data_IF_011824029988
#
_entry.id   IF_011824029988
#
_cell.length_a   1.000
_cell.length_b   1.000
_cell.length_c   1.000
_cell.angle_alpha   90.00
_cell.angle_beta   90.00
_cell.angle_gamma   90.00
#
_symmetry.space_group_name_H-M   'P 1'
#
loop_
_entity.id
_entity.type
_entity.pdbx_description
1 polymer ?
#
# COMPACT_ATOMS: atom_id res chain seq x y z
N UNK A 1 15.21 -3.54 9.07
CA UNK A 1 15.80 -1.82 8.85
C UNK A 1 15.80 -1.18 8.61
N UNK A 2 15.68 0.55 8.58
CA UNK A 2 15.30 1.63 8.04
C UNK A 2 16.91 1.49 6.70
N UNK A 3 16.16 2.34 6.25
CA UNK A 3 17.01 2.38 4.66
C UNK A 3 17.87 3.46 4.20
N UNK A 4 19.19 3.44 3.94
CA UNK A 4 20.07 4.14 4.25
C UNK A 4 20.46 4.91 2.66
N UNK A 5 20.23 6.31 2.99
CA UNK A 5 20.32 7.14 1.61
C UNK A 5 21.33 7.22 0.63
N UNK A 6 21.59 7.51 -0.47
CA UNK A 6 22.95 8.25 -0.67
C UNK A 6 24.28 8.54 -0.52
N UNK A 7 23.52 9.21 0.85
CA UNK A 7 24.46 10.18 1.74
C UNK A 7 24.65 9.54 2.66
N UNK A 8 24.54 8.23 3.09
CA UNK A 8 24.60 7.17 4.19
C UNK A 8 23.60 8.20 5.71
N UNK A 9 23.02 8.12 4.90
CA UNK A 9 21.74 8.65 6.25
C UNK A 9 20.77 7.84 6.28
N UNK A 10 20.76 7.13 7.24
CA UNK A 10 19.29 6.37 7.42
C UNK A 10 17.84 6.57 8.05
N UNK A 11 17.45 6.56 6.50
CA UNK A 11 16.07 7.13 6.91
C UNK A 11 14.73 6.23 6.92
N UNK A 12 13.49 6.60 7.81
CA UNK A 12 12.42 5.20 7.87
C UNK A 12 11.62 5.86 6.73
N UNK A 13 11.05 4.50 6.03
CA UNK A 13 10.55 4.54 4.74
C UNK A 13 8.70 4.17 5.46
N UNK A 14 8.08 4.84 5.34
CA UNK A 14 6.65 4.60 6.00
C UNK A 14 6.08 4.57 5.10
N UNK A 15 4.53 3.67 5.00
CA UNK A 15 3.39 4.01 3.80
C UNK A 15 2.75 5.48 3.60
N UNK A 16 3.20 5.77 2.52
CA UNK A 16 1.93 7.33 2.06
C UNK A 16 0.93 7.21 2.15
N UNK A 17 0.84 8.66 2.34
CA UNK A 17 -0.79 8.50 2.82
C UNK A 17 -1.37 8.59 1.19
N UNK A 18 -2.17 8.55 0.62
CA UNK A 18 -2.94 8.87 -0.75
C UNK A 18 -4.51 9.19 0.04
N UNK A 19 -4.99 9.97 -1.23
CA UNK A 19 -6.52 10.89 -1.10
C UNK A 19 -6.74 10.72 -2.67
N UNK A 20 -8.04 10.57 -2.60
CA UNK A 20 -9.12 11.40 -4.09
C UNK A 20 -7.95 12.17 -5.01
N UNK A 21 -7.80 13.08 -3.92
CA UNK A 21 -7.21 14.17 -4.57
C UNK A 21 -5.16 13.85 -5.29
N UNK A 22 -4.70 13.07 -4.64
CA UNK A 22 -3.63 12.70 -4.81
C UNK A 22 -3.20 11.25 -5.44
N UNK A 23 -4.24 10.33 -5.72
CA UNK A 23 -4.11 9.28 -6.46
C UNK A 23 -3.65 8.98 -7.69
N UNK A 24 -4.15 9.53 -8.85
CA UNK A 24 -3.83 9.98 -9.91
C UNK A 24 -2.31 9.91 -10.20
N UNK A 25 -1.96 11.47 -9.61
CA UNK A 25 -0.47 11.78 -9.45
C UNK A 25 0.55 10.63 -8.89
N UNK A 26 -0.19 10.00 -7.62
CA UNK A 26 0.87 9.24 -6.59
C UNK A 26 0.69 7.68 -7.00
N UNK A 27 0.15 7.54 -7.09
CA UNK A 27 -0.34 5.92 -7.77
C UNK A 27 -0.43 5.30 -9.11
N UNK A 28 -1.34 6.21 -10.23
CA UNK A 28 -1.18 6.08 -11.51
C UNK A 28 0.10 6.95 -12.02
N UNK A 29 0.46 7.72 -11.88
CA UNK A 29 1.18 8.03 -12.15
C UNK A 29 3.00 7.74 -11.84
N UNK A 30 3.02 7.01 -10.87
CA UNK A 30 3.84 6.64 -10.20
C UNK A 30 5.44 5.88 -11.30
N UNK A 31 6.27 5.98 -10.88
CA UNK A 31 7.00 5.19 -11.95
C UNK A 31 6.96 3.97 -11.51
N UNK A 32 7.00 3.38 -10.78
CA UNK A 32 7.21 1.68 -10.04
C UNK A 32 6.07 0.98 -9.26
N UNK A 33 5.71 -0.02 -9.02
CA UNK A 33 4.71 -0.60 -8.59
C UNK A 33 4.24 -0.20 -7.06
N UNK A 34 3.18 0.09 -7.02
CA UNK A 34 2.27 0.22 -5.37
C UNK A 34 1.23 -0.33 -5.11
N UNK A 35 1.34 -0.40 -3.71
CA UNK A 35 0.56 -1.38 -3.12
C UNK A 35 -0.39 -0.32 -2.72
N UNK A 36 -1.62 -0.25 -2.71
CA UNK A 36 -2.53 0.50 -2.10
C UNK A 36 -3.45 0.33 -1.03
N UNK A 37 -3.65 0.07 0.18
CA UNK A 37 -3.89 -0.41 1.17
C UNK A 37 -4.96 0.40 1.22
N UNK A 38 -6.45 -0.16 1.04
CA UNK A 38 -7.89 0.50 1.37
C UNK A 38 -8.29 0.14 3.07
N UNK A 39 -8.45 0.87 3.64
CA UNK A 39 -8.44 1.18 5.16
C UNK A 39 -9.55 1.46 6.11
N UNK A 40 -9.69 1.81 6.66
CA UNK A 40 -10.67 2.52 7.93
C UNK A 40 -10.05 2.35 9.49
N UNK A 41 -10.44 3.18 10.16
CA UNK A 41 -9.98 3.36 11.51
C UNK A 41 -10.85 2.41 12.84
N UNK A 42 -11.91 2.69 12.21
CA UNK A 42 -12.41 1.73 13.30
C UNK A 42 -12.46 -0.26 12.32
N UNK A 43 -11.58 0.04 11.38
CA UNK A 43 -11.68 -2.00 11.38
C UNK A 43 -10.28 -2.41 11.65
N UNK A 44 -10.53 -3.18 12.63
CA UNK A 44 -9.55 -4.52 13.67
C UNK A 44 -8.65 -4.98 12.62
N UNK A 45 -9.08 -5.32 11.30
CA UNK A 45 -8.20 -6.34 10.44
C UNK A 45 -7.24 -5.13 10.01
N UNK A 46 -7.82 -4.28 9.38
CA UNK A 46 -7.08 -3.07 8.82
C UNK A 46 -5.67 -2.50 10.05
N UNK A 47 -6.08 -2.51 10.94
CA UNK A 47 -5.11 -2.36 11.76
C UNK A 47 -4.12 -3.07 12.48
N UNK A 48 -4.51 -4.75 12.64
CA UNK A 48 -3.44 -5.71 12.31
C UNK A 48 -2.78 -5.50 11.81
N UNK A 49 -2.88 -5.17 10.29
CA UNK A 49 -1.72 -5.39 9.12
C UNK A 49 -0.73 -4.47 8.88
N UNK A 50 -1.40 -3.34 10.30
CA UNK A 50 -0.73 -1.97 9.77
C UNK A 50 1.01 -2.28 9.93
N UNK A 51 1.79 -2.83 11.26
CA UNK A 51 2.56 -3.09 11.37
C UNK A 51 3.21 -3.80 10.31
N UNK A 52 2.75 -4.62 9.99
CA UNK A 52 3.10 -5.51 9.01
C UNK A 52 3.56 -4.67 7.66
N UNK A 53 2.57 -4.06 7.04
CA UNK A 53 2.98 -3.12 6.09
C UNK A 53 4.24 -2.20 6.44
N UNK A 54 4.08 -1.24 7.52
CA UNK A 54 5.26 -0.45 7.40
C UNK A 54 6.71 -1.44 7.80
N UNK A 55 6.90 -2.58 8.07
CA UNK A 55 8.12 -3.39 7.69
C UNK A 55 8.24 -3.83 6.48
N UNK A 56 7.42 -3.65 5.42
CA UNK A 56 7.60 -4.50 4.08
C UNK A 56 7.66 -3.00 3.11
N UNK A 57 7.17 -1.62 3.59
CA UNK A 57 7.46 -0.71 3.35
C UNK A 57 9.32 -0.43 3.35
N UNK A 58 9.64 -0.82 3.92
CA UNK A 58 11.11 -0.64 4.48
C UNK A 58 12.06 -1.78 4.00
N UNK A 59 11.63 -3.04 3.43
CA UNK A 59 12.33 -3.70 3.15
C UNK A 59 12.30 -3.61 1.72
N UNK A 60 11.09 -3.48 1.23
CA UNK A 60 10.88 -3.73 -0.07
C UNK A 60 11.17 -1.86 -0.87
N UNK A 61 11.71 -0.83 0.08
CA UNK A 61 11.86 0.34 -0.56
C UNK A 61 12.63 0.00 -1.57
N UNK A 62 12.53 0.95 -2.66
CA UNK A 62 12.96 1.03 -4.12
C UNK A 62 12.46 0.15 -5.17
N UNK A 63 11.64 -0.86 -4.76
CA UNK A 63 10.49 -2.13 -5.19
C UNK A 63 9.75 -1.89 -5.21
N UNK A 64 9.01 -1.32 -4.64
CA UNK A 64 7.50 -1.00 -4.17
C UNK A 64 7.18 -0.35 -3.40
N UNK A 65 6.10 0.93 -3.68
CA UNK A 65 5.64 1.83 -2.91
C UNK A 65 4.47 1.49 -1.73
N UNK A 66 4.53 1.18 -0.71
CA UNK A 66 3.08 1.16 0.08
C UNK A 66 2.12 2.48 0.45
N UNK A 67 1.13 2.35 -0.18
CA UNK A 67 0.54 3.54 0.16
C UNK A 67 -0.99 3.20 0.89
N UNK A 68 -1.36 3.81 1.45
CA UNK A 68 -2.62 3.77 2.41
C UNK A 68 -3.64 4.68 2.32
N UNK A 69 -5.23 4.11 1.67
CA UNK A 69 -6.34 5.04 1.53
C UNK A 69 -7.41 5.06 2.04
N UNK A 70 -7.67 6.31 2.96
CA UNK A 70 -8.62 5.91 4.11
C UNK A 70 -10.25 5.75 3.33
N UNK A 71 -10.88 5.06 3.40
CA UNK A 71 -12.36 4.82 3.01
C UNK A 71 -12.72 5.60 2.91
N UNK A 72 -12.92 6.01 4.30
CA UNK A 72 -14.21 7.04 4.57
C UNK A 72 -14.14 8.38 4.29
N UNK A 73 -12.88 8.69 3.93
CA UNK A 73 -12.62 9.96 3.63
C UNK A 73 -12.14 9.92 2.00
N UNK A 74 -12.07 8.80 1.36
CA UNK A 74 -11.76 9.38 -0.28
C UNK A 74 -12.52 8.03 -0.45
N UNK A 75 -13.86 8.35 -0.93
CA UNK A 75 -15.19 7.44 -1.67
C UNK A 75 -14.99 7.39 -2.88
N UNK A 76 -14.10 8.38 -3.53
CA UNK A 76 -14.22 8.16 -5.39
C UNK A 76 -13.44 7.04 -5.55
N UNK A 77 -11.88 7.00 -5.18
CA UNK A 77 -11.26 6.42 -5.40
C UNK A 77 -11.65 4.59 -5.13
N UNK A 78 -12.66 4.75 -4.05
CA UNK A 78 -12.73 3.33 -3.24
C UNK A 78 -14.04 2.83 -4.18
N UNK A 79 -15.00 3.32 -4.67
CA UNK A 79 -15.97 3.18 -5.98
C UNK A 79 -15.75 2.75 -7.31
N UNK A 80 -14.38 3.87 -7.54
CA UNK A 80 -13.53 3.49 -8.73
C UNK A 80 -13.10 1.64 -9.02
N UNK A 81 -12.55 1.18 -7.84
CA UNK A 81 -12.22 0.18 -7.98
C UNK A 81 -12.75 -0.68 -7.43
N UNK A 82 -14.33 -0.77 -6.97
CA UNK A 82 -15.23 -1.53 -6.56
C UNK A 82 -14.84 -2.24 -5.25
N UNK A 83 -14.48 -1.55 -4.04
CA UNK A 83 -13.65 -2.15 -2.69
C UNK A 83 -14.97 -2.08 -1.78
N UNK A 84 -15.56 -2.94 -1.33
CA UNK A 84 -16.57 -3.39 -0.67
C UNK A 84 -16.10 -3.68 0.87
N UNK A 85 -14.91 -4.29 0.69
CA UNK A 85 -14.46 -4.89 1.93
C UNK A 85 -13.34 -3.95 2.14
N UNK A 86 -12.63 -4.63 3.64
CA UNK A 86 -11.81 -4.15 3.94
C UNK A 86 -10.88 -4.76 4.91
N UNK A 87 -9.43 -5.01 5.28
CA UNK A 87 -9.07 -3.97 4.16
C UNK A 87 -8.61 -5.04 2.92
N UNK A 88 -8.51 -4.19 1.87
CA UNK A 88 -8.07 -4.80 0.30
C UNK A 88 -6.85 -3.94 0.11
N UNK A 89 -6.37 -4.53 -0.17
CA UNK A 89 -4.67 -4.27 -1.08
C UNK A 89 -4.99 -4.56 -2.86
N UNK A 90 -4.28 -3.04 -3.27
CA UNK A 90 -4.60 -3.50 -4.79
C UNK A 90 -3.47 -3.26 -5.02
N UNK A 91 -2.27 -4.23 -5.80
CA UNK A 91 -1.25 -3.67 -6.07
C UNK A 91 -1.53 -2.82 -7.73
N UNK A 92 -0.56 -1.78 -8.17
CA UNK A 92 -0.62 -1.23 -9.10
C UNK A 92 0.36 -0.80 -10.04
N UNK A 93 0.66 -1.83 -11.40
CA UNK A 93 2.12 -1.41 -12.18
C UNK A 93 1.14 -0.85 -13.56
N UNK A 94 2.29 0.21 -13.64
CA UNK A 94 2.02 1.56 -14.72
C UNK A 94 0.62 1.77 -15.08
N UNK A 95 -0.04 2.06 -13.47
CA UNK A 95 -1.59 2.66 -13.78
C UNK A 95 -2.33 1.71 -13.59
N UNK A 96 -2.22 0.19 -13.91
CA UNK A 96 -3.28 -0.92 -14.02
C UNK A 96 -3.33 -1.36 -13.05
N UNK A 97 -3.89 -1.54 -12.23
CA UNK A 97 -4.22 -2.70 -10.46
C UNK A 97 -4.12 -4.21 -11.67
N UNK A 98 -2.90 -4.89 -10.91
CA UNK A 98 -2.51 -6.13 -11.10
C UNK A 98 -2.75 -7.43 -10.73
N UNK A 99 -3.03 -6.82 -9.40
CA UNK A 99 -2.69 -8.12 -8.13
C UNK A 99 -3.88 -7.66 -6.98
N UNK A 100 -5.05 -8.34 -6.62
CA UNK A 100 -5.63 -7.73 -5.43
C UNK A 100 -6.08 -9.38 -4.45
N UNK A 101 -5.87 -8.34 -3.27
CA UNK A 101 -5.54 -9.58 -2.19
C UNK A 101 -7.01 -8.61 -0.99
N UNK A 102 -7.89 -9.49 -0.36
CA UNK A 102 -8.97 -9.23 0.41
C UNK A 102 -8.86 -9.71 1.70
N UNK A 103 -9.08 -8.92 2.87
CA UNK A 103 -8.84 -9.19 4.11
C UNK A 103 -7.45 -9.31 4.87
N UNK A 104 -7.06 -9.45 6.22
CA UNK A 104 -5.56 -9.36 6.83
C UNK A 104 -5.50 -10.83 6.30
N UNK A 105 -3.82 -11.09 6.37
CA UNK A 105 -2.95 -12.18 6.73
C UNK A 105 -1.55 -11.63 7.10
N UNK A 106 -1.23 -12.77 7.49
CA UNK A 106 0.61 -12.48 8.33
C UNK A 106 0.86 -12.32 7.34
N UNK A 107 1.98 -11.46 8.16
CA UNK A 107 3.25 -10.64 7.77
C UNK A 107 3.92 -11.42 5.79
N UNK A 108 4.06 -12.64 6.46
CA UNK A 108 4.86 -13.65 5.84
C UNK A 108 4.03 -13.91 4.74
N UNK A 109 2.58 -14.03 4.73
CA UNK A 109 1.96 -14.33 3.80
C UNK A 109 1.86 -12.79 2.68
N UNK A 110 1.97 -11.97 3.01
CA UNK A 110 1.19 -10.91 2.80
C UNK A 110 3.19 -10.00 2.25
N UNK A 111 4.12 -10.30 2.44
CA UNK A 111 5.19 -10.47 2.11
C UNK A 111 5.33 -10.96 0.53
N UNK A 112 5.15 -12.55 1.07
CA UNK A 112 5.20 -13.32 -0.05
C UNK A 112 4.02 -13.29 -1.56
N UNK A 113 3.29 -12.98 -0.65
CA UNK A 113 2.32 -12.10 -2.17
C UNK A 113 2.74 -10.50 -2.72
N UNK A 114 3.37 -9.98 -2.27
CA UNK A 114 3.77 -8.92 -2.64
C UNK A 114 4.73 -8.95 -3.64
N UNK A 115 5.70 -9.99 -3.58
CA UNK A 115 7.27 -10.62 -4.18
C UNK A 115 6.87 -11.03 -5.18
N UNK A 116 5.89 -12.21 -5.20
CA UNK A 116 4.78 -12.67 -6.39
C UNK A 116 4.36 -12.11 -7.74
N UNK A 117 3.82 -10.40 -6.88
CA UNK A 117 2.83 -9.97 -7.62
C UNK A 117 3.69 -8.58 -8.49
N UNK A 118 5.02 -8.36 -7.85
CA UNK A 118 5.41 -7.05 -8.62
C UNK A 118 6.98 -7.21 -9.73
#
# INVERSE_FOLDING_TARGET
>A
MPATDANGETRVVSPTKVTDATFDKDVLGASGPVLVDFWAEWCGPCRMIGPALEEIAQEMDGKVTIAKLNVDENQDVTIRYGVRSIPTLILFKGGEPVAQKIGAAPNGQLSDWIKQSV
#
